data_IF_865115018137
#
_entry.id   IF_865115018137
#
_cell.length_a   1.000
_cell.length_b   1.000
_cell.length_c   1.000
_cell.angle_alpha   90.00
_cell.angle_beta   90.00
_cell.angle_gamma   90.00
#
_symmetry.space_group_name_H-M   'P 1'
#
loop_
_entity.id
_entity.type
_entity.pdbx_description
1 polymer ?
#
# COMPACT_ATOMS: atom_id res chain seq x y z
N UNK A 1 6.60 -37.12 13.27
CA UNK A 1 6.18 -36.02 13.91
C UNK A 1 6.21 -35.28 14.89
N UNK A 2 6.50 -33.93 14.72
CA UNK A 2 7.68 -33.48 16.11
C UNK A 2 6.29 -32.53 16.84
N UNK A 3 6.64 -33.27 18.15
CA UNK A 3 5.66 -32.44 19.04
C UNK A 3 6.11 -32.17 20.51
N UNK A 4 6.22 -30.56 20.54
CA UNK A 4 6.91 -30.17 21.73
C UNK A 4 5.77 -29.59 22.37
N UNK A 5 5.55 -29.93 23.94
CA UNK A 5 4.62 -29.20 24.80
C UNK A 5 5.47 -28.34 25.50
N UNK A 6 5.15 -27.24 26.35
CA UNK A 6 5.48 -26.81 27.17
C UNK A 6 4.76 -25.59 28.10
N UNK A 7 4.40 -25.85 29.64
CA UNK A 7 3.68 -25.06 30.33
C UNK A 7 4.56 -23.86 30.93
N UNK A 8 5.22 -23.77 30.40
CA UNK A 8 6.05 -22.02 30.01
C UNK A 8 6.92 -22.01 29.01
N UNK A 9 7.94 -21.08 28.85
CA UNK A 9 8.77 -20.76 27.57
C UNK A 9 9.19 -22.34 27.03
N UNK A 10 9.21 -22.25 25.46
CA UNK A 10 10.24 -22.66 24.90
C UNK A 10 11.20 -22.24 23.87
N UNK A 11 12.33 -22.16 24.96
CA UNK A 11 14.03 -21.52 24.08
C UNK A 11 14.54 -22.90 23.58
N UNK A 12 14.62 -22.38 22.40
CA UNK A 12 15.64 -22.87 21.41
C UNK A 12 16.73 -22.42 20.64
N UNK A 13 18.12 -22.47 21.02
CA UNK A 13 18.93 -21.93 20.26
C UNK A 13 19.82 -23.35 19.70
N UNK A 14 19.70 -23.32 18.08
CA UNK A 14 20.01 -23.86 17.04
C UNK A 14 20.22 -23.38 16.11
N UNK A 15 21.59 -23.94 15.20
CA UNK A 15 21.30 -23.37 13.68
C UNK A 15 20.41 -23.42 12.57
N UNK A 16 19.42 -24.55 12.75
CA UNK A 16 18.45 -24.94 12.16
C UNK A 16 16.96 -25.87 13.59
N UNK A 17 16.09 -25.19 12.98
CA UNK A 17 14.54 -25.67 13.46
C UNK A 17 14.25 -26.16 12.81
N UNK A 18 13.70 -27.20 12.82
CA UNK A 18 12.69 -28.01 11.43
C UNK A 18 11.62 -28.42 12.34
N UNK A 19 10.18 -28.10 11.94
CA UNK A 19 8.94 -28.02 12.66
C UNK A 19 8.21 -28.52 11.30
N UNK A 20 8.50 -29.36 10.70
CA UNK A 20 7.72 -30.11 9.21
C UNK A 20 6.93 -31.03 9.84
N UNK A 21 5.80 -30.33 9.58
CA UNK A 21 4.34 -31.12 9.91
C UNK A 21 3.91 -31.65 11.14
N UNK A 22 5.10 -30.85 12.03
CA UNK A 22 5.23 -30.59 13.91
C UNK A 22 4.52 -29.75 14.48
N UNK A 23 4.45 -29.65 15.62
CA UNK A 23 3.63 -29.10 16.22
C UNK A 23 4.80 -28.30 17.97
N UNK A 24 4.43 -26.92 17.77
CA UNK A 24 5.61 -27.04 19.26
C UNK A 24 4.30 -26.03 19.51
N UNK A 25 3.86 -26.15 20.72
CA UNK A 25 2.86 -25.27 21.38
C UNK A 25 3.50 -24.91 23.35
N UNK A 26 3.72 -23.37 23.57
CA UNK A 26 4.19 -22.68 24.61
C UNK A 26 2.77 -22.35 25.41
N UNK A 27 2.83 -22.40 26.75
CA UNK A 27 1.69 -21.50 27.55
C UNK A 27 1.98 -20.11 27.68
N UNK A 28 3.82 -20.27 27.68
CA UNK A 28 4.57 -19.14 28.05
C UNK A 28 4.56 -18.46 26.62
N UNK A 29 6.04 -18.00 26.38
CA UNK A 29 6.88 -17.56 24.81
C UNK A 29 7.31 -18.76 24.24
N UNK A 30 7.77 -18.98 22.68
CA UNK A 30 8.66 -19.39 21.76
C UNK A 30 9.19 -18.55 21.71
N UNK A 31 10.81 -18.97 22.22
CA UNK A 31 12.00 -17.99 21.47
C UNK A 31 12.73 -18.84 20.73
N UNK A 32 12.66 -18.56 19.38
CA UNK A 32 14.13 -19.55 19.08
C UNK A 32 15.33 -17.89 18.34
N UNK A 33 16.30 -19.21 18.36
CA UNK A 33 17.20 -18.23 18.13
C UNK A 33 18.63 -19.48 17.16
N UNK A 34 17.99 -18.86 15.87
CA UNK A 34 19.12 -19.90 15.25
C UNK A 34 20.19 -18.78 14.38
N UNK A 35 20.73 -17.68 15.13
CA UNK A 35 21.32 -16.62 14.76
C UNK A 35 22.77 -17.01 14.05
N UNK A 36 23.28 -18.71 14.72
CA UNK A 36 24.21 -19.61 14.04
C UNK A 36 24.47 -20.10 12.57
N UNK A 37 23.31 -20.28 11.82
CA UNK A 37 23.16 -20.17 10.81
C UNK A 37 23.86 -19.37 9.86
N UNK A 38 24.63 -20.17 9.47
CA UNK A 38 26.25 -20.03 7.99
C UNK A 38 25.20 -19.67 7.55
N UNK A 39 25.16 -18.52 6.40
CA UNK A 39 25.04 -17.85 5.36
C UNK A 39 24.06 -19.12 4.14
N UNK A 40 22.84 -19.10 3.71
CA UNK A 40 22.19 -19.70 2.49
C UNK A 40 21.13 -20.65 3.11
N UNK A 41 20.99 -20.98 4.01
CA UNK A 41 20.20 -21.76 5.05
C UNK A 41 18.80 -21.46 5.43
N UNK A 42 18.00 -22.23 5.37
CA UNK A 42 16.70 -22.01 6.25
C UNK A 42 17.22 -22.17 7.76
N UNK A 43 17.21 -21.31 8.20
CA UNK A 43 16.90 -21.20 10.07
C UNK A 43 15.99 -22.11 10.91
N UNK A 44 14.92 -21.77 10.49
CA UNK A 44 13.58 -21.88 10.38
C UNK A 44 12.50 -22.49 9.70
N UNK A 45 12.11 -23.76 9.78
CA UNK A 45 11.50 -24.65 8.87
C UNK A 45 9.79 -25.09 9.36
N UNK A 46 9.28 -23.88 9.64
CA UNK A 46 8.04 -24.50 9.78
C UNK A 46 7.05 -25.13 8.79
N UNK A 47 7.44 -25.23 7.94
CA UNK A 47 6.12 -26.14 6.48
C UNK A 47 5.57 -27.08 6.80
N UNK A 48 4.21 -26.34 6.87
CA UNK A 48 2.64 -27.29 7.40
C UNK A 48 3.20 -27.88 9.04
N UNK A 49 3.62 -26.87 9.98
CA UNK A 49 3.68 -27.01 11.24
C UNK A 49 3.36 -25.97 11.99
N UNK A 50 3.20 -25.99 12.78
CA UNK A 50 2.23 -25.27 14.01
C UNK A 50 3.13 -24.83 14.95
N UNK A 51 3.51 -23.29 15.30
CA UNK A 51 4.23 -22.74 16.59
C UNK A 51 3.30 -22.11 16.84
N UNK A 52 3.12 -22.26 18.33
CA UNK A 52 1.26 -21.64 19.10
C UNK A 52 2.31 -21.65 20.48
N UNK A 53 2.00 -19.79 20.90
CA UNK A 53 2.63 -19.50 22.41
C UNK A 53 1.00 -18.81 22.83
N UNK A 54 1.26 -19.37 24.18
CA UNK A 54 0.30 -18.24 25.07
C UNK A 54 0.76 -16.73 25.40
N UNK A 55 1.68 -16.84 24.83
CA UNK A 55 1.92 -15.15 25.26
C UNK A 55 3.14 -14.48 23.76
N UNK A 56 4.25 -14.36 23.85
CA UNK A 56 4.76 -14.32 22.48
C UNK A 56 5.46 -14.85 21.32
N UNK A 57 5.64 -15.09 20.12
CA UNK A 57 6.80 -15.32 19.44
C UNK A 57 7.70 -14.47 19.05
N UNK A 58 9.02 -14.98 19.33
CA UNK A 58 10.04 -14.31 18.41
C UNK A 58 11.34 -15.29 18.10
N UNK A 59 11.68 -15.15 16.66
CA UNK A 59 12.27 -15.87 15.69
C UNK A 59 13.52 -14.81 15.23
N UNK A 60 14.87 -15.24 15.60
CA UNK A 60 15.43 -14.76 15.52
C UNK A 60 16.43 -15.22 14.48
N UNK A 61 16.74 -15.01 12.92
CA UNK A 61 17.38 -16.34 12.07
C UNK A 61 19.05 -15.64 12.03
N UNK A 62 19.30 -14.24 11.98
CA UNK A 62 20.23 -12.69 11.55
C UNK A 62 21.16 -13.40 10.21
N UNK A 63 21.43 -14.85 10.14
CA UNK A 63 22.08 -15.03 9.14
C UNK A 63 21.45 -16.11 8.30
N UNK A 64 19.70 -16.24 8.20
CA UNK A 64 19.21 -17.42 7.82
C UNK A 64 17.87 -16.59 7.37
N UNK A 65 16.64 -17.32 6.79
CA UNK A 65 15.49 -17.20 6.35
C UNK A 65 14.58 -18.22 7.41
N UNK A 66 13.08 -17.69 7.43
CA UNK A 66 11.90 -19.04 7.92
C UNK A 66 11.24 -19.06 6.81
N UNK A 67 10.38 -19.53 6.95
CA UNK A 67 9.91 -21.13 6.13
C UNK A 67 8.72 -20.72 6.58
N UNK A 68 7.25 -20.72 6.72
CA UNK A 68 6.21 -20.77 7.23
C UNK A 68 5.26 -21.03 5.70
N UNK A 69 5.61 -21.57 5.10
CA UNK A 69 4.37 -21.93 3.50
C UNK A 69 3.97 -23.25 3.96
N UNK A 70 2.41 -23.03 4.33
CA UNK A 70 1.43 -24.14 4.54
C UNK A 70 1.19 -23.75 6.20
N UNK A 71 2.34 -23.46 6.67
CA UNK A 71 2.27 -23.19 8.24
C UNK A 71 1.49 -22.47 9.26
N UNK A 72 1.54 -22.38 10.23
CA UNK A 72 0.92 -21.44 11.39
C UNK A 72 2.06 -20.99 12.99
N UNK A 73 2.01 -19.51 12.42
CA UNK A 73 2.95 -19.06 13.74
C UNK A 73 1.83 -18.21 14.35
N UNK A 74 1.16 -18.94 15.56
CA UNK A 74 0.38 -18.02 16.26
C UNK A 74 0.49 -17.70 17.86
N UNK A 75 0.63 -16.61 18.27
CA UNK A 75 0.62 -16.00 19.39
C UNK A 75 -0.09 -15.33 20.07
N UNK A 76 -0.73 -15.21 20.92
CA UNK A 76 -1.39 -14.39 22.36
C UNK A 76 -0.91 -12.84 21.95
N UNK A 77 0.40 -12.96 22.59
CA UNK A 77 0.70 -11.24 22.13
C UNK A 77 1.76 -11.35 21.19
N UNK A 78 2.84 -10.56 21.69
CA UNK A 78 3.44 -10.50 20.11
C UNK A 78 4.38 -11.37 19.57
N UNK A 79 4.15 -11.68 17.82
CA UNK A 79 5.13 -11.74 16.94
C UNK A 79 6.01 -11.27 16.37
N UNK A 80 7.48 -11.94 16.65
CA UNK A 80 8.38 -11.19 16.14
C UNK A 80 9.57 -11.75 15.59
N UNK A 81 9.06 -11.52 14.29
CA UNK A 81 10.42 -12.60 13.10
C UNK A 81 11.12 -11.86 12.49
N UNK A 82 12.52 -11.97 12.62
CA UNK A 82 13.82 -11.35 12.52
C UNK A 82 14.77 -12.58 11.44
N UNK A 83 14.88 -12.24 9.87
CA UNK A 83 15.29 -13.13 9.27
C UNK A 83 16.08 -12.25 7.98
N UNK A 84 17.43 -12.08 7.67
CA UNK A 84 18.32 -12.06 7.21
C UNK A 84 17.86 -12.26 5.49
N UNK A 85 17.73 -13.28 5.30
CA UNK A 85 17.20 -13.88 3.89
C UNK A 85 16.00 -13.58 3.46
N UNK A 86 15.14 -13.67 4.12
CA UNK A 86 13.73 -13.72 3.56
C UNK A 86 12.38 -14.21 4.84
N UNK A 87 11.54 -13.89 4.57
CA UNK A 87 10.42 -14.49 5.20
C UNK A 87 9.86 -15.35 4.31
N UNK A 88 9.21 -16.86 4.65
CA UNK A 88 8.22 -17.34 3.16
C UNK A 88 6.87 -17.75 3.78
N UNK A 89 5.48 -17.07 4.16
CA UNK A 89 4.58 -16.90 4.37
C UNK A 89 3.55 -17.59 3.21
N UNK A 90 3.83 -17.77 1.96
CA UNK A 90 3.22 -18.44 0.88
C UNK A 90 2.15 -19.69 1.85
N UNK A 91 1.00 -19.27 1.30
CA UNK A 91 -0.21 -20.10 1.99
C UNK A 91 -0.08 -20.19 3.93
N UNK A 92 1.05 -19.66 4.08
CA UNK A 92 0.70 -19.63 5.61
C UNK A 92 -0.21 -18.82 6.49
N UNK A 93 0.25 -18.72 7.72
CA UNK A 93 -0.49 -17.65 8.54
C UNK A 93 0.59 -17.09 9.77
N UNK A 94 0.85 -16.18 10.24
CA UNK A 94 1.16 -15.48 11.04
C UNK A 94 0.24 -14.62 11.69
N UNK A 95 -0.40 -14.56 13.49
CA UNK A 95 -1.24 -14.00 13.53
C UNK A 95 -1.02 -14.04 15.18
N UNK A 96 -1.42 -12.80 15.65
CA UNK A 96 -1.33 -12.55 16.88
C UNK A 96 -2.40 -11.80 17.73
N UNK A 97 -3.20 -12.64 18.24
CA UNK A 97 -4.53 -12.48 18.95
C UNK A 97 -4.59 -11.26 20.02
N UNK A 98 -3.93 -10.50 20.42
CA UNK A 98 -3.97 -9.38 21.45
C UNK A 98 -2.88 -8.38 21.09
N UNK A 99 -1.57 -8.65 20.56
CA UNK A 99 -0.28 -7.89 20.36
C UNK A 99 -0.16 -7.97 18.88
N UNK A 100 0.92 -7.53 18.32
CA UNK A 100 1.29 -7.16 16.95
C UNK A 100 2.06 -7.94 15.96
N UNK A 101 2.09 -8.14 15.11
CA UNK A 101 2.94 -8.56 14.11
C UNK A 101 4.47 -7.80 13.61
N UNK A 102 5.19 -8.10 14.39
CA UNK A 102 6.66 -7.26 13.34
C UNK A 102 7.36 -8.20 12.42
N UNK A 103 7.58 -8.00 11.43
CA UNK A 103 8.45 -8.76 10.54
C UNK A 103 9.48 -7.83 9.83
N UNK A 104 10.83 -8.21 10.59
CA UNK A 104 12.01 -7.94 9.69
C UNK A 104 12.81 -8.42 8.92
N UNK A 105 13.00 -8.32 7.84
CA UNK A 105 13.70 -8.72 6.20
C UNK A 105 14.92 -8.20 5.73
N UNK A 106 16.08 -8.17 5.38
CA UNK A 106 17.05 -8.07 4.38
C UNK A 106 16.74 -8.25 3.15
N UNK A 107 15.87 -8.93 3.27
CA UNK A 107 15.42 -9.64 1.52
C UNK A 107 13.83 -9.53 1.42
N UNK A 108 13.35 -10.86 0.91
CA UNK A 108 12.06 -10.38 0.36
C UNK A 108 11.03 -11.42 1.72
N UNK A 109 10.00 -10.76 1.37
CA UNK A 109 9.06 -11.04 2.56
C UNK A 109 7.47 -11.64 1.52
N UNK A 110 7.58 -13.05 1.21
CA UNK A 110 6.58 -13.77 1.02
C UNK A 110 5.26 -13.85 1.54
N UNK A 111 4.32 -13.35 0.97
CA UNK A 111 3.02 -13.61 2.02
C UNK A 111 1.70 -13.80 0.63
N UNK A 112 2.58 -13.99 -0.60
CA UNK A 112 1.16 -14.41 -1.47
C UNK A 112 0.52 -15.48 -1.06
N UNK A 113 -1.12 -15.67 -0.96
CA UNK A 113 -1.86 -16.46 -0.39
C UNK A 113 -2.02 -16.75 0.74
N UNK A 114 -0.94 -15.79 1.34
CA UNK A 114 -0.62 -15.64 3.19
C UNK A 114 -1.64 -15.18 3.86
N UNK A 115 -1.47 -14.96 5.18
CA UNK A 115 -2.05 -14.19 6.12
C UNK A 115 -1.27 -13.43 7.07
N UNK A 116 -1.54 -12.54 7.22
CA UNK A 116 -0.46 -11.83 8.54
C UNK A 116 -1.90 -11.17 8.88
N UNK A 117 -1.68 -11.14 10.19
CA UNK A 117 -3.12 -10.51 11.08
C UNK A 117 -2.63 -10.09 13.09
N UNK A 118 -2.59 -9.04 12.89
CA UNK A 118 -2.65 -9.01 14.11
C UNK A 118 -3.88 -8.14 14.76
N UNK A 119 -3.65 -7.83 16.18
CA UNK A 119 -5.17 -7.29 16.36
C UNK A 119 -4.99 -5.49 17.89
N UNK A 120 -3.43 -5.49 17.64
CA UNK A 120 -2.84 -4.22 18.02
C UNK A 120 -2.10 -4.13 16.48
N UNK A 121 -1.22 -3.90 16.50
CA UNK A 121 -0.37 -3.27 15.05
C UNK A 121 0.24 -4.49 13.97
N UNK A 122 0.65 -3.95 12.85
CA UNK A 122 1.70 -4.41 12.23
C UNK A 122 2.54 -4.09 11.43
N UNK A 123 3.60 -4.43 11.79
CA UNK A 123 4.93 -3.52 10.69
C UNK A 123 6.01 -4.44 10.07
N UNK A 124 5.85 -4.15 9.04
CA UNK A 124 6.88 -4.99 7.76
C UNK A 124 8.06 -4.45 7.56
N UNK A 125 8.82 -4.14 7.46
CA UNK A 125 10.14 -3.89 6.79
C UNK A 125 10.87 -5.05 6.12
N UNK A 126 10.94 -4.80 5.07
CA UNK A 126 11.71 -5.49 4.01
C UNK A 126 12.66 -4.85 2.69
N UNK A 127 13.70 -5.80 2.26
CA UNK A 127 13.75 -5.22 0.68
C UNK A 127 12.87 -4.87 -0.36
N UNK A 128 11.75 -6.12 -0.09
CA UNK A 128 10.79 -6.30 -1.02
C UNK A 128 9.49 -7.07 -0.22
N UNK A 129 8.38 -6.92 -0.59
CA UNK A 129 7.32 -7.64 -0.42
C UNK A 129 6.19 -8.34 -1.11
N UNK A 130 5.79 -9.06 -1.66
CA UNK A 130 4.72 -10.01 -2.62
C UNK A 130 3.81 -10.43 -1.48
N UNK A 131 2.57 -9.54 -1.77
CA UNK A 131 1.32 -10.14 -1.09
C UNK A 131 0.42 -10.33 -2.22
N UNK A 132 0.61 -11.31 -3.54
CA UNK A 132 -0.50 -11.39 -4.04
C UNK A 132 -1.29 -12.47 -3.94
N UNK A 133 -2.87 -12.20 -3.87
CA UNK A 133 -4.03 -13.11 -2.66
C UNK A 133 -3.82 -13.11 -1.60
N UNK A 134 -2.83 -12.07 -1.35
CA UNK A 134 -2.79 -12.33 0.53
C UNK A 134 -3.51 -11.35 0.69
N UNK A 135 -3.15 -11.52 2.32
CA UNK A 135 -3.91 -10.74 3.35
C UNK A 135 -3.04 -10.44 4.47
N UNK A 136 -3.33 -9.15 4.44
CA UNK A 136 -2.17 -7.90 5.79
C UNK A 136 -3.30 -7.82 6.21
N UNK A 137 -3.70 -7.73 7.68
CA UNK A 137 -5.10 -7.02 8.49
C UNK A 137 -4.36 -6.56 9.73
N UNK A 138 -5.03 -5.37 10.08
CA UNK A 138 -5.08 -5.28 11.72
C UNK A 138 -6.09 -4.40 12.62
N UNK A 139 -6.45 -4.44 13.55
CA UNK A 139 -7.35 -3.59 14.00
C UNK A 139 -6.83 -2.39 14.67
N UNK A 140 -5.28 -2.02 14.62
CA UNK A 140 -4.85 -0.68 14.54
C UNK A 140 -4.08 -0.17 13.39
N UNK A 141 -2.79 -0.02 13.40
CA UNK A 141 -2.20 0.81 12.20
C UNK A 141 -1.51 -0.47 11.53
N UNK A 142 -1.10 0.05 10.61
CA UNK A 142 -0.09 -0.97 9.06
C UNK A 142 0.87 0.05 8.97
N UNK A 143 2.19 -0.13 9.58
CA UNK A 143 3.70 0.28 8.81
C UNK A 143 4.00 -0.87 7.84
N UNK A 144 4.29 -0.39 6.80
CA UNK A 144 5.12 -1.26 5.83
C UNK A 144 6.36 -0.15 5.46
N UNK A 145 7.30 -0.72 5.28
CA UNK A 145 9.12 0.02 5.03
C UNK A 145 9.05 -1.06 3.79
N UNK A 146 9.26 -0.79 2.77
CA UNK A 146 10.18 -1.57 1.58
C UNK A 146 11.05 -1.06 0.60
N UNK A 147 12.08 -1.44 0.63
CA UNK A 147 13.12 -0.20 0.42
C UNK A 147 13.30 -0.62 -1.22
N UNK A 148 12.64 -1.20 -2.13
CA UNK A 148 12.44 -1.79 -3.34
C UNK A 148 10.90 -1.98 -3.70
N UNK A 149 10.22 -2.96 -3.92
CA UNK A 149 8.66 -2.89 -4.31
C UNK A 149 8.14 -3.86 -3.69
N UNK A 150 6.27 -2.94 -3.03
CA UNK A 150 5.51 -3.66 -2.72
C UNK A 150 4.81 -3.98 -3.82
N UNK A 151 4.02 -5.65 -3.67
CA UNK A 151 3.03 -5.91 -4.83
C UNK A 151 2.30 -6.64 -4.04
N UNK A 152 1.25 -6.14 -4.40
CA UNK A 152 -0.40 -6.30 -3.66
C UNK A 152 -1.27 -6.31 -4.50
N UNK A 153 -0.71 -6.99 -5.29
CA UNK A 153 -1.90 -7.31 -7.07
C UNK A 153 -2.60 -8.63 -6.08
N UNK A 154 -4.14 -8.02 -6.00
CA UNK A 154 -4.78 -8.83 -6.05
C UNK A 154 -5.07 -9.40 -4.55
N UNK A 155 -4.12 -8.30 -3.80
CA UNK A 155 -4.24 -8.95 -2.44
C UNK A 155 -4.79 -7.71 -1.33
N UNK A 156 -4.75 -8.03 -0.14
CA UNK A 156 -5.34 -6.94 0.68
C UNK A 156 -5.03 -6.16 1.62
N UNK A 157 -4.45 -5.02 2.06
CA UNK A 157 -4.30 -4.43 2.91
C UNK A 157 -5.17 -3.74 3.64
N UNK A 158 -5.40 -3.83 5.06
CA UNK A 158 -6.28 -3.24 5.83
C UNK A 158 -5.81 -2.94 7.00
N UNK A 159 -6.66 -1.95 7.79
CA UNK A 159 -6.31 -1.45 9.21
C UNK A 159 -7.29 -0.62 9.23
N UNK A 160 -8.06 -1.15 10.82
CA UNK A 160 -8.77 -0.50 11.71
C UNK A 160 -8.25 0.98 12.14
N UNK A 161 -6.95 1.06 12.28
CA UNK A 161 -6.41 2.39 12.04
C UNK A 161 -5.95 3.24 11.24
N UNK A 162 -4.54 3.56 11.00
CA UNK A 162 -3.69 4.21 10.32
C UNK A 162 -3.23 3.40 9.11
N UNK A 163 -2.79 3.37 7.93
CA UNK A 163 -1.83 2.80 6.94
C UNK A 163 -0.42 4.08 6.58
N UNK A 164 0.35 3.58 7.00
CA UNK A 164 1.77 4.40 6.32
C UNK A 164 2.16 3.25 5.62
N UNK A 165 3.13 3.55 3.89
CA UNK A 165 3.44 2.91 3.36
C UNK A 165 4.68 3.67 2.48
N UNK A 166 6.16 2.99 3.07
CA UNK A 166 7.08 3.58 2.23
C UNK A 166 7.81 2.59 1.12
N UNK A 167 7.99 2.64 0.14
CA UNK A 167 8.22 1.72 -1.16
C UNK A 167 9.08 2.57 -2.38
N UNK A 168 9.64 2.08 -2.97
CA UNK A 168 9.84 2.72 -4.32
C UNK A 168 8.91 2.53 -5.40
N UNK A 169 8.39 1.76 -5.54
CA UNK A 169 7.23 1.18 -6.08
C UNK A 169 6.32 0.12 -5.68
N UNK A 170 5.01 0.70 -5.86
CA UNK A 170 3.57 0.04 -5.23
C UNK A 170 3.17 -0.84 -6.37
N UNK A 171 2.85 -2.24 -6.26
CA UNK A 171 1.65 -2.64 -7.26
C UNK A 171 0.60 -2.72 -6.55
N UNK A 172 -0.77 -2.12 -6.56
CA UNK A 172 -1.94 -2.66 -6.37
C UNK A 172 -2.77 -2.79 -7.30
N UNK A 173 -2.58 -3.56 -8.19
CA UNK A 173 -3.14 -4.01 -9.24
C UNK A 173 -4.36 -4.74 -9.27
N UNK A 174 -5.66 -4.59 -9.22
CA UNK A 174 -6.61 -5.16 -8.70
C UNK A 174 -6.67 -5.48 -7.43
N UNK A 175 -5.66 -5.14 -5.95
CA UNK A 175 -5.55 -5.27 -5.09
C UNK A 175 -6.48 -3.92 -4.25
N UNK A 176 -6.66 -4.01 -3.00
CA UNK A 176 -6.66 -3.43 -1.74
C UNK A 176 -6.38 -2.85 -0.94
N UNK A 177 -5.74 -1.45 -0.69
CA UNK A 177 -5.49 -0.52 0.34
C UNK A 177 -6.24 0.06 1.05
N UNK A 178 -6.36 0.06 2.07
CA UNK A 178 -7.80 0.80 3.08
C UNK A 178 -7.28 0.77 4.68
N UNK A 179 -7.62 1.79 4.91
CA UNK A 179 -7.50 2.40 6.36
C UNK A 179 -8.80 2.94 6.19
N UNK A 180 -8.93 2.83 7.40
CA UNK A 180 -10.33 3.13 8.36
C UNK A 180 -9.95 4.82 9.19
N UNK A 181 -8.70 4.66 9.26
CA UNK A 181 -8.64 6.40 9.56
C UNK A 181 -7.28 6.97 8.74
N UNK A 182 -6.37 7.33 8.52
CA UNK A 182 -5.69 7.94 8.13
C UNK A 182 -4.95 7.10 6.96
N UNK A 183 -4.42 7.68 5.46
CA UNK A 183 -3.27 6.70 5.01
C UNK A 183 -2.46 7.47 4.06
N UNK A 184 -1.40 6.92 4.46
CA UNK A 184 0.10 8.21 4.15
C UNK A 184 0.91 7.17 2.70
N UNK A 185 0.97 7.55 1.95
CA UNK A 185 1.91 6.72 1.26
C UNK A 185 3.39 7.90 0.72
N UNK A 186 4.37 6.75 1.04
CA UNK A 186 5.44 7.74 0.30
C UNK A 186 6.41 6.81 -0.66
N UNK A 187 6.02 7.07 -1.93
CA UNK A 187 7.12 6.96 -3.22
C UNK A 187 7.76 6.75 -4.18
N UNK A 188 8.43 6.05 -4.99
CA UNK A 188 8.55 6.94 -6.41
C UNK A 188 7.41 6.79 -7.40
N UNK A 189 6.70 5.06 -7.52
CA UNK A 189 5.45 4.72 -8.35
C UNK A 189 4.82 4.35 -7.55
N UNK A 190 3.16 4.68 -7.68
CA UNK A 190 2.43 3.59 -7.20
C UNK A 190 1.50 3.44 -8.84
N UNK A 191 1.53 2.30 -9.14
CA UNK A 191 0.47 1.64 -10.53
C UNK A 191 -0.85 0.98 -9.45
N UNK A 192 -1.83 1.84 -9.54
CA UNK A 192 -3.46 1.37 -8.90
C UNK A 192 -4.43 1.27 -9.73
N UNK A 193 -4.06 0.17 -10.69
CA UNK A 193 -5.53 -0.18 -11.98
C UNK A 193 -5.81 -1.28 -11.95
N UNK A 194 -7.12 -1.17 -12.70
CA UNK A 194 -7.99 -2.11 -11.93
C UNK A 194 -9.17 -2.54 -12.94
N UNK A 195 -8.88 -2.99 -14.39
CA UNK A 195 -9.65 -3.67 -15.16
C UNK A 195 -10.60 -4.65 -15.22
N UNK A 196 -11.54 -4.25 -15.20
CA UNK A 196 -12.73 -4.77 -14.46
C UNK A 196 -13.33 -4.27 -12.94
N UNK A 197 -13.36 -3.12 -12.62
CA UNK A 197 -13.59 -3.33 -11.18
C UNK A 197 -15.09 -2.24 -11.07
N UNK A 198 -16.30 -3.00 -11.60
CA UNK A 198 -17.48 -2.12 -11.73
C UNK A 198 -18.27 -1.54 -10.40
N UNK A 199 -17.45 -2.43 -9.67
CA UNK A 199 -18.23 -2.07 -7.81
C UNK A 199 -17.13 -1.44 -7.05
N UNK A 200 -16.11 -1.02 -7.72
CA UNK A 200 -15.16 0.09 -7.44
C UNK A 200 -14.79 -0.93 -5.51
N UNK A 201 -14.05 -1.87 -5.73
CA UNK A 201 -13.81 -2.57 -4.56
C UNK A 201 -12.44 -2.51 -4.14
N UNK A 202 -11.85 -2.77 -5.86
CA UNK A 202 -10.25 -2.64 -5.82
C UNK A 202 -9.69 -1.27 -5.72
N UNK A 203 -8.85 -0.89 -5.53
CA UNK A 203 -8.31 0.83 -5.12
C UNK A 203 -7.14 0.95 -4.28
N UNK A 204 -7.12 2.14 -3.33
CA UNK A 204 -7.20 2.98 -2.52
C UNK A 204 -7.80 3.95 -1.30
N UNK A 205 -8.17 2.87 -0.86
CA UNK A 205 -8.92 3.63 0.33
C UNK A 205 -8.94 4.36 1.77
N UNK A 206 -8.81 5.58 1.88
CA UNK A 206 -9.35 6.07 3.43
C UNK A 206 -10.21 6.82 4.26
N UNK A 207 -10.72 6.31 5.63
CA UNK A 207 -11.59 6.72 6.22
C UNK A 207 -11.44 7.75 6.83
N UNK A 208 -9.73 8.76 6.58
CA UNK A 208 -9.82 9.58 7.15
C UNK A 208 -8.89 10.21 5.77
N UNK A 209 -7.67 11.43 6.55
CA UNK A 209 -7.45 12.08 5.37
C UNK A 209 -6.04 11.09 4.44
N UNK A 210 -5.94 11.39 3.51
CA UNK A 210 -4.92 10.89 2.47
C UNK A 210 -3.86 11.65 1.58
N UNK A 211 -2.73 11.22 2.13
CA UNK A 211 -1.42 11.45 1.21
C UNK A 211 -0.96 10.70 0.64
N UNK A 212 -0.71 11.19 -0.51
CA UNK A 212 -0.21 9.69 -1.46
C UNK A 212 1.40 11.19 -1.85
N UNK A 213 2.43 10.59 -1.27
CA UNK A 213 4.16 11.91 -2.17
C UNK A 213 4.94 10.86 -2.71
N UNK A 214 4.30 11.16 -4.08
CA UNK A 214 5.27 10.58 -5.15
C UNK A 214 6.63 11.04 -6.06
N UNK A 215 7.49 10.72 -5.50
CA UNK A 215 8.87 11.09 -6.19
C UNK A 215 8.87 10.85 -8.02
N UNK A 216 8.06 10.28 -8.56
CA UNK A 216 7.54 9.96 -9.87
C UNK A 216 6.53 10.13 -10.62
N UNK A 217 5.48 8.97 -10.27
CA UNK A 217 4.55 8.71 -11.24
C UNK A 217 3.28 7.81 -9.95
N UNK A 218 1.78 8.27 -10.64
CA UNK A 218 0.65 7.93 -10.28
C UNK A 218 0.06 7.16 -11.68
N UNK A 219 -0.16 5.90 -11.79
CA UNK A 219 -0.99 5.23 -12.54
C UNK A 219 -2.28 4.71 -11.79
N UNK A 220 -3.21 5.46 -12.00
CA UNK A 220 -4.50 5.03 -11.41
C UNK A 220 -5.92 4.62 -12.66
N UNK A 221 -5.29 4.57 -13.57
CA UNK A 221 -6.07 3.84 -15.34
C UNK A 221 -6.98 2.63 -14.43
N UNK A 222 -8.04 2.38 -14.97
CA UNK A 222 -9.31 2.01 -14.26
C UNK A 222 -9.27 1.66 -12.66
N UNK A 223 -8.07 2.74 -11.75
CA UNK A 223 -8.06 2.47 -10.31
C UNK A 223 -8.98 3.43 -9.58
N UNK A 224 -9.40 3.18 -8.48
CA UNK A 224 -10.21 3.90 -7.29
C UNK A 224 -8.90 4.64 -6.27
N UNK A 225 -9.33 5.76 -6.07
CA UNK A 225 -8.63 6.33 -4.74
C UNK A 225 -9.35 7.21 -4.43
N UNK A 226 -10.54 6.99 -3.32
CA UNK A 226 -11.31 7.10 -2.38
C UNK A 226 -10.92 7.91 -1.09
N UNK A 227 -11.45 8.72 -0.63
CA UNK A 227 -11.04 9.22 0.61
C UNK A 227 -12.57 9.87 1.63
N UNK A 228 -12.77 9.44 2.79
CA UNK A 228 -13.74 9.91 3.30
C UNK A 228 -13.02 11.72 3.68
N UNK A 229 -11.93 11.70 4.00
CA UNK A 229 -11.37 12.71 4.20
C UNK A 229 -10.66 13.83 3.19
N UNK A 230 -9.54 14.42 3.29
CA UNK A 230 -9.24 15.32 2.45
C UNK A 230 -8.02 14.28 1.46
N UNK A 231 -8.08 14.66 0.31
CA UNK A 231 -6.64 13.77 -0.66
C UNK A 231 -5.96 14.86 -1.00
N UNK A 232 -4.10 14.69 -0.56
CA UNK A 232 -3.56 15.21 -1.43
C UNK A 232 -2.97 14.31 -2.27
N UNK A 233 -2.50 14.53 -3.21
CA UNK A 233 -1.94 13.81 -4.31
C UNK A 233 -0.44 14.94 -5.12
N UNK A 234 0.68 14.30 -4.47
CA UNK A 234 1.87 14.86 -5.05
C UNK A 234 2.75 13.83 -6.02
N UNK A 235 2.90 14.25 -7.03
CA UNK A 235 3.62 13.75 -7.95
C UNK A 235 4.77 14.37 -8.78
N UNK A 236 5.88 14.13 -8.91
CA UNK A 236 6.70 14.91 -9.63
C UNK A 236 6.88 15.12 -11.10
N UNK A 237 6.20 13.85 -11.50
CA UNK A 237 6.11 13.79 -13.00
C UNK A 237 4.61 13.84 -13.48
N UNK A 238 3.99 12.19 -13.13
CA UNK A 238 2.41 11.97 -13.35
C UNK A 238 1.92 11.50 -12.49
N UNK A 239 0.12 12.21 -13.07
CA UNK A 239 -0.98 11.66 -12.63
C UNK A 239 -1.57 11.40 -13.58
N UNK A 240 -1.66 9.90 -14.26
CA UNK A 240 -2.19 9.05 -15.15
C UNK A 240 -3.91 8.82 -14.68
N UNK A 241 -5.28 9.72 -14.58
CA UNK A 241 -6.22 8.45 -13.93
C UNK A 241 -7.40 8.67 -15.24
N UNK A 242 -6.52 8.08 -16.37
CA UNK A 242 -7.62 7.70 -17.79
C UNK A 242 -8.69 6.28 -16.85
N UNK A 243 -9.79 6.77 -17.23
CA UNK A 243 -11.14 5.89 -17.08
C UNK A 243 -10.85 5.60 -15.17
N UNK A 244 -9.96 6.58 -14.27
CA UNK A 244 -9.80 6.19 -12.93
C UNK A 244 -10.77 6.89 -12.27
N UNK A 245 -10.58 6.77 -10.71
CA UNK A 245 -11.60 7.84 -9.92
C UNK A 245 -10.47 7.78 -9.06
N UNK A 246 -10.70 9.20 -8.76
CA UNK A 246 -10.58 10.20 -7.29
C UNK A 246 -11.35 10.72 -6.75
N UNK A 247 -11.58 10.52 -5.30
CA UNK A 247 -12.95 11.24 -5.16
C UNK A 247 -12.64 11.56 -3.32
N UNK A 248 -12.66 12.32 -3.17
CA UNK A 248 -13.08 12.87 -1.81
C UNK A 248 -14.68 12.98 -1.28
N UNK A 249 -14.87 12.81 -0.05
CA UNK A 249 -15.82 13.49 0.54
C UNK A 249 -16.06 15.02 1.28
N UNK A 250 -14.44 15.42 0.90
CA UNK A 250 -13.71 16.98 1.35
C UNK A 250 -13.47 17.29 0.51
N UNK A 251 -12.22 17.64 0.65
CA UNK A 251 -11.40 18.62 -0.23
C UNK A 251 -10.31 17.38 -1.20
N UNK A 252 -9.85 17.78 -2.11
CA UNK A 252 -9.19 17.41 -3.20
C UNK A 252 -7.50 18.53 -3.47
N UNK A 253 -6.28 18.30 -3.40
CA UNK A 253 -5.61 19.31 -3.76
C UNK A 253 -4.46 17.64 -4.65
N UNK A 254 -4.27 18.31 -6.13
CA UNK A 254 -3.38 17.22 -6.89
C UNK A 254 -2.69 18.49 -7.22
N UNK A 255 -1.14 17.44 -7.54
CA UNK A 255 0.25 18.63 -7.66
C UNK A 255 1.11 17.64 -8.73
N UNK A 256 0.89 18.19 -10.05
CA UNK A 256 2.38 17.27 -10.60
C UNK A 256 2.92 17.88 -11.93
N UNK A 257 3.91 17.75 -12.77
CA UNK A 257 4.09 18.49 -14.16
C UNK A 257 2.92 18.08 -15.53
N UNK A 258 2.46 17.14 -14.93
CA UNK A 258 1.70 16.52 -16.03
C UNK A 258 0.01 16.03 -15.33
N UNK A 259 -0.95 16.12 -15.62
CA UNK A 259 -1.73 15.19 -14.95
C UNK A 259 -3.10 14.96 -16.32
N UNK A 260 -3.37 13.71 -16.22
CA UNK A 260 -4.37 12.83 -17.57
C UNK A 260 -5.29 12.42 -16.94
N UNK A 261 -6.37 12.51 -17.38
CA UNK A 261 -7.73 12.63 -16.75
C UNK A 261 -8.54 12.36 -18.16
N UNK A 262 -8.66 11.58 -18.83
CA UNK A 262 -9.23 11.08 -20.28
C UNK A 262 -10.23 9.88 -19.63
N UNK A 263 -11.63 10.25 -19.74
CA UNK A 263 -12.65 9.67 -19.65
C UNK A 263 -12.56 9.04 -17.38
N UNK A 264 -11.61 9.95 -17.19
CA UNK A 264 -11.49 9.89 -16.03
C UNK A 264 -12.40 10.48 -15.15
N UNK A 265 -12.43 10.39 -13.98
CA UNK A 265 -13.60 11.41 -12.81
C UNK A 265 -12.13 12.05 -11.72
N UNK A 266 -12.33 12.76 -11.37
CA UNK A 266 -12.08 13.89 -10.41
C UNK A 266 -12.80 14.51 -9.51
N UNK A 267 -13.58 14.14 -8.26
CA UNK A 267 -14.42 14.71 -7.90
C UNK A 267 -14.59 15.04 -6.08
N UNK A 268 -14.20 16.35 -6.31
CA UNK A 268 -14.59 16.64 -4.26
C UNK A 268 -15.72 16.83 -4.06
N UNK A 269 -16.17 16.47 -3.01
CA UNK A 269 -17.57 17.06 -2.40
C UNK A 269 -17.11 18.54 -2.02
N UNK A 270 -16.48 19.48 -1.48
CA UNK A 270 -15.78 20.40 -1.23
C UNK A 270 -14.91 21.09 -2.57
N UNK A 271 -13.68 21.40 -2.16
CA UNK A 271 -12.75 21.89 -3.45
C UNK A 271 -12.39 21.26 -3.94
N UNK A 272 -11.40 21.50 -5.22
CA UNK A 272 -10.38 20.78 -5.89
C UNK A 272 -9.69 21.92 -6.49
N UNK A 273 -8.33 21.54 -5.92
CA UNK A 273 -7.37 22.17 -6.25
C UNK A 273 -6.77 21.14 -7.16
N UNK A 274 -6.23 21.53 -8.83
CA UNK A 274 -5.24 21.13 -9.93
C UNK A 274 -3.94 21.94 -9.64
N UNK A 275 -3.23 21.42 -9.34
CA UNK A 275 -1.92 22.42 -9.66
C UNK A 275 -1.02 21.29 -10.68
N UNK A 276 -0.90 21.84 -12.22
CA UNK A 276 -0.16 21.01 -12.81
C UNK A 276 0.68 22.53 -13.99
N UNK A 277 1.58 21.72 -14.56
CA UNK A 277 2.41 22.20 -15.95
C UNK A 277 1.35 21.77 -16.90
N UNK A 278 0.78 20.62 -17.31
CA UNK A 278 -0.14 20.60 -18.13
C UNK A 278 -0.99 19.65 -17.58
N UNK A 279 -2.45 20.21 -17.96
CA UNK A 279 -3.76 19.01 -17.66
C UNK A 279 -4.17 18.79 -19.12
N UNK A 280 -4.55 17.22 -19.08
CA UNK A 280 -4.86 16.50 -20.74
C UNK A 280 -6.26 15.61 -20.30
N UNK A 281 -7.57 16.42 -20.40
CA UNK A 281 -8.73 16.04 -19.66
C UNK A 281 -9.43 15.80 -20.95
N UNK A 282 -8.69 15.06 -22.13
CA UNK A 282 -9.84 14.58 -23.04
C UNK A 282 -9.15 15.67 -24.34
N UNK A 283 -9.22 15.13 -25.38
CA UNK A 283 -9.30 16.04 -27.16
C UNK A 283 -10.61 16.09 -27.40
N UNK A 284 -11.65 15.36 -27.45
CA UNK A 284 -13.33 16.03 -27.29
C UNK A 284 -14.02 15.88 -26.80
N UNK A 285 -14.96 15.77 -26.60
CA UNK A 285 -16.46 15.63 -25.47
C UNK A 285 -16.59 14.51 -25.50
N UNK A 286 -16.58 13.41 -26.29
CA UNK A 286 -16.59 11.72 -25.91
C UNK A 286 -15.61 11.31 -25.49
N UNK A 287 -13.89 11.64 -24.93
CA UNK A 287 -12.99 11.25 -24.44
C UNK A 287 -12.28 12.21 -23.17
N UNK A 288 -13.92 13.41 -22.78
CA UNK A 288 -13.50 14.27 -21.98
C UNK A 288 -13.51 13.61 -20.50
N UNK A 289 -12.75 13.83 -19.43
CA UNK A 289 -12.88 13.44 -17.92
C UNK A 289 -13.89 14.21 -17.24
N UNK A 290 -14.50 14.10 -16.27
CA UNK A 290 -14.86 14.66 -15.13
C UNK A 290 -14.16 15.46 -14.31
N UNK A 291 -14.43 16.31 -13.71
CA UNK A 291 -13.56 17.81 -13.30
C UNK A 291 -14.20 18.28 -11.82
N UNK A 292 -14.55 17.95 -10.93
CA UNK A 292 -16.09 18.77 -10.06
C UNK A 292 -15.54 18.83 -8.86
N UNK A 293 -16.50 19.97 -8.19
CA UNK A 293 -15.94 20.67 -7.17
C UNK A 293 -17.46 20.99 -6.50
N UNK A 294 -18.20 20.79 -5.05
CA UNK A 294 -19.25 21.41 -4.85
C UNK A 294 -19.20 22.69 -4.47
N UNK A 295 -17.97 23.05 -4.05
CA UNK A 295 -17.80 24.72 -3.58
C UNK A 295 -16.46 24.99 -4.84
N UNK A 296 -15.20 24.89 -4.58
CA UNK A 296 -14.39 25.58 -5.50
C UNK A 296 -13.47 24.35 -6.16
N UNK A 297 -13.84 25.01 -7.53
CA UNK A 297 -12.86 24.21 -8.79
C UNK A 297 -11.29 25.56 -9.17
N UNK A 298 -10.34 25.10 -8.55
CA UNK A 298 -8.90 25.75 -8.58
C UNK A 298 -8.07 25.15 -9.81
N UNK A 299 -7.89 25.63 -10.75
CA UNK A 299 -7.07 25.05 -11.94
C UNK A 299 -6.02 25.75 -12.16
N UNK A 300 -4.97 25.51 -11.54
CA UNK A 300 -3.14 26.15 -11.32
C UNK A 300 -2.44 25.89 -12.86
N UNK A 301 -2.46 25.96 -13.75
CA UNK A 301 -1.21 26.03 -15.08
C UNK A 301 -0.44 26.88 -15.06
N UNK A 302 1.06 25.84 -15.05
CA UNK A 302 2.03 26.46 -15.43
C UNK A 302 2.48 27.28 -16.45
N UNK A 303 2.49 26.06 -16.98
CA UNK A 303 3.02 26.82 -18.96
C UNK A 303 2.13 25.99 -19.99
N UNK A 304 1.14 26.18 -20.37
CA UNK A 304 0.12 25.30 -21.84
C UNK A 304 -1.38 25.33 -21.34
N UNK A 305 -1.87 25.15 -23.08
CA UNK A 305 -3.14 25.54 -22.67
C UNK A 305 -3.74 24.50 -22.62
N UNK A 306 -5.29 24.52 -21.98
CA UNK A 306 -5.90 23.48 -21.60
C UNK A 306 -6.61 22.29 -23.24
N UNK A 307 -6.34 21.27 -22.78
CA UNK A 307 -7.47 20.82 -24.10
C UNK A 307 -8.54 19.94 -23.85
N UNK A 308 -9.65 20.18 -24.42
CA UNK A 308 -10.61 19.13 -24.33
C UNK A 308 -11.90 19.82 -23.33
N UNK A 309 -13.50 19.78 -23.03
CA UNK A 309 -14.01 20.12 -22.58
C UNK A 309 -15.17 19.30 -22.23
N UNK A 310 -16.64 20.25 -21.40
CA UNK A 310 -17.61 20.23 -21.14
C UNK A 310 -17.79 18.81 -19.95
N UNK A 311 -18.36 19.48 -18.49
CA UNK A 311 -19.03 20.00 -18.17
C UNK A 311 -18.93 21.19 -16.61
N UNK A 312 -19.47 22.13 -16.43
CA UNK A 312 -21.17 22.75 -15.78
C UNK A 312 -20.85 21.76 -14.25
N UNK A 313 -20.53 22.52 -13.22
CA UNK A 313 -21.27 23.91 -12.84
C UNK A 313 -20.09 24.86 -11.91
N UNK A 314 -20.20 26.13 -12.27
CA UNK A 314 -19.26 26.92 -12.26
C UNK A 314 -17.56 27.36 -13.10
N UNK A 315 -17.96 26.92 -14.23
CA UNK A 315 -17.40 27.84 -15.45
C UNK A 315 -16.35 27.05 -16.17
N UNK A 316 -16.34 26.32 -16.85
CA UNK A 316 -15.01 26.81 -17.93
C UNK A 316 -15.50 25.90 -19.61
N UNK A 317 -15.74 26.49 -20.73
CA UNK A 317 -15.71 26.48 -22.07
C UNK A 317 -14.03 26.89 -22.32
N UNK A 318 -13.74 25.62 -23.55
CA UNK A 318 -12.87 25.86 -24.22
C UNK A 318 -12.88 25.51 -25.69
N UNK A 319 -12.98 26.41 -26.54
CA UNK A 319 -13.27 26.52 -27.78
C UNK A 319 -12.20 27.66 -27.92
N UNK A 320 -10.76 27.61 -28.21
CA UNK A 320 -10.15 28.71 -28.63
C UNK A 320 -9.25 29.34 -27.97
N UNK A 321 -8.34 29.45 -28.58
CA UNK A 321 -6.97 30.43 -27.52
C UNK A 321 -7.34 31.76 -26.90
N UNK A 322 -6.41 31.72 -25.52
CA UNK A 322 -6.48 33.01 -24.65
C UNK A 322 -4.63 33.81 -24.61
N UNK A 323 -4.75 34.41 -25.87
CA UNK A 323 -3.26 35.35 -25.98
C UNK A 323 -3.68 35.97 -24.93
N UNK A 324 -2.87 36.42 -24.21
CA UNK A 324 -2.50 38.07 -23.25
C UNK A 324 -0.78 37.97 -23.81
N UNK A 325 -0.61 38.75 -24.83
CA UNK A 325 0.65 39.99 -25.10
C UNK A 325 0.45 41.05 -26.15
N UNK A 326 -0.29 42.00 -25.75
CA UNK A 326 -0.38 43.10 -26.24
C UNK A 326 1.08 43.74 -25.72
N UNK A 327 2.12 43.81 -26.87
CA UNK A 327 3.12 44.51 -26.68
C UNK A 327 2.68 45.61 -28.10
N UNK A 328 2.18 46.83 -27.31
CA UNK A 328 2.28 48.38 -28.34
C UNK A 328 2.36 49.61 -27.16
N UNK A 329 3.04 50.14 -27.09
CA UNK A 329 3.81 51.11 -28.26
C UNK A 329 5.08 52.14 -27.20
N UNK A 330 6.03 51.87 -27.87
CA UNK A 330 7.18 53.26 -27.12
C UNK A 330 8.17 53.57 -28.44
N UNK A 331 8.29 54.52 -29.04
CA UNK A 331 8.65 54.61 -30.11
C UNK A 331 10.37 55.31 -29.54
N UNK A 332 11.78 54.87 -30.73
CA UNK A 332 12.22 56.40 -31.24
C UNK A 332 12.69 55.66 -32.78
#
# INVERSE_FOLDING_TARGET
>A
MVYLEAGNDIDIKSSYVKNIRGTMVADGNINIDSSAALSSNVGVDNDNGELSAGKGITISTKGSSIKNSSGIISAVDDVTLDAKYGVNNYVGRIVSDAGGVTINTANTLFNDRGIIEANCCVTLNAYKMSSQYGLVQTRDDVIINVSSELNNTQGEILAEGNIAIKASEIKNNSGKIMAQEALNIEAARLVNSAYNNPLQEYGVFSGGDMNLNLSSSLNNEYGVIASHGDITITSNYLIANKHGHIRSDKNITLSAASIGNHNGNMIAAENLVVNASRLDNGSSASTAGNIEAGDTLEINMKRGPLSGGQQVDGSFYNQGDLGWQKQDQGQY
#
